data_IF_842507625151
#
_entry.id   IF_842507625151
#
_cell.length_a   1.000
_cell.length_b   1.000
_cell.length_c   1.000
_cell.angle_alpha   90.00
_cell.angle_beta   90.00
_cell.angle_gamma   90.00
#
_symmetry.space_group_name_H-M   'P 1'
#
loop_
_entity.id
_entity.type
_entity.pdbx_description
1 polymer ?
#
# COMPACT_ATOMS: atom_id res chain seq x y z
N UNK A 1 -38.02 55.03 47.04
CA UNK A 1 -37.49 55.03 45.62
C UNK A 1 -36.37 55.14 45.21
N UNK A 2 -35.53 54.22 44.18
CA UNK A 2 -34.01 54.15 44.00
C UNK A 2 -32.98 53.90 44.73
N UNK A 3 -32.34 52.82 44.49
CA UNK A 3 -31.60 51.77 43.75
C UNK A 3 -30.31 52.82 43.40
N UNK A 4 -28.81 52.47 44.06
CA UNK A 4 -27.20 52.20 43.46
C UNK A 4 -26.58 51.16 44.06
N UNK A 5 -26.93 49.87 43.97
CA UNK A 5 -25.87 49.09 43.36
C UNK A 5 -24.48 48.88 44.15
N UNK A 6 -24.14 47.98 44.24
CA UNK A 6 -23.22 46.92 44.06
C UNK A 6 -21.38 47.20 43.50
N UNK A 7 -20.74 46.82 44.31
CA UNK A 7 -19.14 46.68 44.41
C UNK A 7 -18.18 45.38 45.41
N UNK A 8 -18.23 44.18 45.25
CA UNK A 8 -17.29 43.59 46.10
C UNK A 8 -17.16 42.37 45.14
N UNK A 9 -16.07 42.53 44.43
CA UNK A 9 -15.61 41.56 43.90
C UNK A 9 -14.82 40.18 44.63
N UNK A 10 -14.96 38.72 44.31
CA UNK A 10 -14.04 37.51 44.80
C UNK A 10 -14.73 36.36 44.46
N UNK A 11 -13.61 35.68 43.72
CA UNK A 11 -14.14 34.16 43.83
C UNK A 11 -14.45 33.31 42.53
N UNK A 12 -13.93 34.06 40.96
CA UNK A 12 -13.93 33.29 39.86
C UNK A 12 -12.60 33.33 39.06
N UNK A 13 -11.63 33.41 39.73
CA UNK A 13 -10.23 33.15 39.22
C UNK A 13 -9.13 32.05 39.08
N UNK A 14 -9.54 31.17 39.98
CA UNK A 14 -8.21 29.87 40.33
C UNK A 14 -9.00 28.63 39.95
N UNK A 15 -9.84 28.29 39.09
CA UNK A 15 -10.59 27.69 38.83
C UNK A 15 -10.56 26.45 37.45
N UNK A 16 -10.77 27.81 36.53
CA UNK A 16 -10.74 27.90 35.24
C UNK A 16 -8.76 27.32 34.76
N UNK A 17 -7.99 27.66 35.58
CA UNK A 17 -6.47 27.28 35.48
C UNK A 17 -6.07 26.25 35.64
N UNK A 18 -6.93 25.23 36.74
CA UNK A 18 -6.63 23.64 36.86
C UNK A 18 -6.87 23.34 35.80
N UNK A 19 -8.33 23.41 35.24
CA UNK A 19 -9.01 22.43 33.80
C UNK A 19 -8.35 22.82 32.52
N UNK A 20 -7.40 23.80 32.58
CA UNK A 20 -6.63 23.81 31.08
C UNK A 20 -5.35 23.52 31.23
N UNK A 21 -4.60 22.60 32.59
CA UNK A 21 -3.68 21.85 32.76
C UNK A 21 -4.16 20.05 31.85
N UNK A 22 -5.59 20.11 32.35
CA UNK A 22 -6.13 18.80 31.96
C UNK A 22 -6.17 18.36 30.85
N UNK A 23 -6.38 19.46 29.87
CA UNK A 23 -6.87 19.22 28.32
C UNK A 23 -5.38 19.59 27.61
N UNK A 24 -4.31 19.81 28.30
CA UNK A 24 -2.75 19.79 27.36
C UNK A 24 -2.38 18.68 27.43
N UNK A 25 -2.93 17.80 28.43
CA UNK A 25 -1.77 16.52 28.49
C UNK A 25 -2.90 15.50 27.39
N UNK A 26 -3.84 15.83 26.80
CA UNK A 26 -4.71 14.92 26.12
C UNK A 26 -4.52 15.53 24.13
N UNK A 27 -3.59 15.49 23.88
CA UNK A 27 -2.67 15.75 22.45
C UNK A 27 -1.42 15.50 22.12
N UNK A 28 -0.71 14.57 22.68
CA UNK A 28 0.44 13.61 22.19
C UNK A 28 -0.64 12.47 22.02
N UNK A 29 -1.61 12.42 20.83
CA UNK A 29 -1.68 11.54 20.61
C UNK A 29 -0.51 10.62 19.66
N UNK A 30 -0.44 9.52 20.12
CA UNK A 30 1.23 9.18 19.83
C UNK A 30 1.17 9.05 18.44
N UNK A 31 2.25 9.63 17.82
CA UNK A 31 2.58 9.78 16.74
C UNK A 31 2.97 8.02 16.92
N UNK A 32 2.34 7.03 15.35
CA UNK A 32 1.90 5.94 15.30
C UNK A 32 3.60 5.34 15.36
N UNK A 33 4.05 4.41 16.14
CA UNK A 33 5.78 4.21 16.30
C UNK A 33 5.99 3.98 14.45
N UNK A 34 6.70 4.74 14.21
CA UNK A 34 7.25 4.66 12.54
C UNK A 34 8.11 3.07 12.53
N UNK A 35 7.56 2.19 12.16
CA UNK A 35 8.39 1.12 12.03
C UNK A 35 9.56 1.10 11.26
N UNK A 36 10.88 0.36 11.45
CA UNK A 36 12.18 1.05 10.12
C UNK A 36 11.41 0.45 9.22
N UNK A 37 11.94 0.88 7.87
CA UNK A 37 12.12 0.25 6.98
C UNK A 37 12.06 -1.43 6.81
N UNK A 38 13.61 -1.55 7.68
CA UNK A 38 13.99 -2.70 7.89
C UNK A 38 13.25 -4.01 8.34
N UNK A 39 12.46 -3.19 9.42
CA UNK A 39 11.15 -4.38 10.57
C UNK A 39 10.28 -4.32 9.53
N UNK A 40 9.61 -3.49 8.89
CA UNK A 40 8.76 -3.94 7.80
C UNK A 40 8.94 -4.96 6.88
N UNK A 41 10.12 -4.59 6.00
CA UNK A 41 10.71 -6.00 4.96
C UNK A 41 10.39 -7.24 5.96
N UNK A 42 11.16 -7.36 7.23
CA UNK A 42 11.30 -8.18 7.81
C UNK A 42 10.05 -9.04 8.17
N UNK A 43 9.31 -8.42 8.71
CA UNK A 43 7.42 -8.47 8.69
C UNK A 43 6.91 -8.81 7.32
N UNK A 44 7.33 -8.04 6.06
CA UNK A 44 6.86 -8.65 5.16
C UNK A 44 7.30 -9.89 4.59
N UNK A 45 8.75 -9.94 4.66
CA UNK A 45 9.03 -11.47 4.03
C UNK A 45 8.44 -12.71 5.00
N UNK A 46 8.68 -12.58 6.08
CA UNK A 46 7.93 -13.75 7.41
C UNK A 46 6.78 -13.76 6.62
N UNK A 47 5.66 -12.50 6.26
CA UNK A 47 4.31 -12.77 5.75
C UNK A 47 4.01 -13.56 4.74
N UNK A 48 5.08 -13.25 3.51
CA UNK A 48 4.98 -13.67 2.11
C UNK A 48 5.43 -15.70 2.52
N UNK A 49 7.13 -15.99 2.93
CA UNK A 49 6.62 -17.24 3.43
C UNK A 49 5.69 -18.12 4.27
N UNK A 50 4.56 -17.33 4.87
CA UNK A 50 3.95 -18.54 5.67
C UNK A 50 2.90 -17.90 4.71
N UNK A 51 2.82 -17.46 3.24
CA UNK A 51 1.79 -17.72 2.43
C UNK A 51 2.04 -18.96 0.99
N UNK A 52 2.99 -18.84 1.24
CA UNK A 52 4.01 -19.52 0.33
C UNK A 52 3.58 -21.47 1.04
N UNK A 53 3.84 -21.28 2.46
CA UNK A 53 3.73 -22.49 3.02
C UNK A 53 2.26 -22.65 3.82
N UNK A 54 1.11 -22.13 3.30
CA UNK A 54 -0.23 -21.98 3.62
C UNK A 54 -0.33 -22.12 4.87
N UNK A 55 0.52 -21.30 5.38
CA UNK A 55 -0.12 -20.66 7.05
C UNK A 55 -0.85 -19.64 6.93
N UNK A 56 -2.00 -19.86 6.50
CA UNK A 56 -2.85 -18.26 6.21
C UNK A 56 -3.16 -17.90 7.24
N UNK A 57 -3.45 -18.30 8.22
CA UNK A 57 -3.79 -17.27 9.47
C UNK A 57 -2.95 -16.49 10.24
N UNK A 58 -1.76 -16.93 10.35
CA UNK A 58 0.20 -16.13 10.34
C UNK A 58 0.19 -15.20 9.40
N UNK A 59 0.38 -15.48 8.25
CA UNK A 59 -0.19 -14.43 7.10
C UNK A 59 -1.09 -13.63 7.23
N UNK A 60 -2.37 -14.09 7.65
CA UNK A 60 -3.19 -12.36 7.74
C UNK A 60 -2.99 -11.54 9.17
N UNK A 61 -2.30 -12.75 10.12
CA UNK A 61 -1.81 -11.50 11.46
C UNK A 61 -1.05 -10.34 11.26
N UNK A 62 0.06 -10.98 10.23
CA UNK A 62 1.45 -10.33 9.99
C UNK A 62 1.16 -9.10 9.40
N UNK A 63 0.26 -9.48 8.02
CA UNK A 63 -0.25 -8.43 6.74
C UNK A 63 -1.36 -7.39 7.32
N UNK A 64 -2.12 -7.59 8.40
CA UNK A 64 -2.55 -6.85 9.31
C UNK A 64 -1.78 -6.20 10.09
N UNK A 65 -0.81 -6.48 10.60
CA UNK A 65 0.15 -5.24 11.39
C UNK A 65 0.76 -4.64 10.25
N UNK A 66 0.98 -4.83 9.01
CA UNK A 66 1.82 -4.33 8.05
C UNK A 66 0.70 -3.04 7.70
N UNK A 67 -0.85 -3.94 7.14
CA UNK A 67 -1.24 -2.89 6.82
C UNK A 67 -1.83 -2.12 8.32
N UNK A 68 -1.67 -1.84 8.70
CA UNK A 68 -1.55 -0.62 9.89
C UNK A 68 -0.53 0.24 9.96
N UNK A 69 0.58 -0.36 9.26
CA UNK A 69 2.44 1.17 8.78
C UNK A 69 1.95 1.53 7.61
N UNK A 70 1.22 0.61 7.05
CA UNK A 70 1.13 1.03 5.35
C UNK A 70 -0.30 0.58 4.54
N UNK A 71 -0.61 1.75 4.75
CA UNK A 71 -2.83 1.07 4.93
C UNK A 71 -2.85 1.14 3.08
N UNK A 72 -1.91 2.14 2.04
CA UNK A 72 -1.74 2.14 0.84
C UNK A 72 -0.96 1.04 0.13
N UNK A 73 -0.52 0.70 0.69
CA UNK A 73 0.94 -0.33 0.05
C UNK A 73 -0.08 -1.36 -0.65
N UNK A 74 -0.02 -1.32 -2.37
CA UNK A 74 -0.92 -2.65 -3.16
C UNK A 74 -0.27 -3.51 -2.64
N UNK A 75 0.72 -3.65 -2.47
CA UNK A 75 1.33 -5.34 -2.07
C UNK A 75 0.59 -6.16 -0.63
N UNK A 76 1.00 -4.99 0.14
CA UNK A 76 0.27 -5.57 1.16
C UNK A 76 -1.09 -6.24 1.83
N UNK A 77 -1.66 -5.40 0.74
CA UNK A 77 -3.01 -5.27 0.74
C UNK A 77 -3.73 -6.55 -0.27
N UNK A 78 -2.52 -6.93 -1.44
CA UNK A 78 -3.08 -8.24 -2.71
C UNK A 78 -3.24 -9.26 -1.38
N UNK A 79 -1.52 -9.15 -1.08
CA UNK A 79 -1.10 -10.48 -0.09
C UNK A 79 -2.81 -10.74 0.77
N UNK A 80 -3.03 -9.51 1.85
CA UNK A 80 -3.50 -9.68 2.82
C UNK A 80 -5.12 -10.13 2.26
N UNK A 81 -5.44 -9.45 0.75
CA UNK A 81 -6.38 -10.23 -0.30
C UNK A 81 -6.28 -12.07 -0.30
N UNK A 82 -5.38 -12.19 -0.53
CA UNK A 82 -5.11 -13.51 -1.31
C UNK A 82 -5.01 -14.56 0.67
N UNK A 83 -4.74 -14.33 1.51
CA UNK A 83 -4.47 -14.88 3.03
C UNK A 83 -6.07 -15.09 3.11
N UNK A 84 -6.89 -13.86 3.30
CA UNK A 84 -8.33 -13.63 3.80
C UNK A 84 -9.02 -14.77 3.11
N UNK A 85 -9.08 -14.65 1.55
CA UNK A 85 -9.71 -15.45 0.83
C UNK A 85 -9.37 -17.26 1.13
N UNK A 86 -7.87 -17.56 1.80
CA UNK A 86 -7.70 -18.29 1.77
C UNK A 86 -8.21 -18.72 2.86
N UNK A 87 -8.82 -17.99 4.17
CA UNK A 87 -9.35 -18.26 5.29
C UNK A 87 -11.14 -17.79 5.34
N UNK A 88 -11.82 -17.82 4.13
CA UNK A 88 -13.00 -18.04 3.83
C UNK A 88 -13.06 -16.74 4.29
N UNK A 89 -12.53 -15.61 4.71
CA UNK A 89 -13.18 -13.89 5.43
C UNK A 89 -13.31 -13.36 3.82
N UNK A 90 -14.00 -13.86 3.07
CA UNK A 90 -14.24 -13.27 1.88
C UNK A 90 -14.47 -11.98 1.59
N UNK A 91 -15.73 -11.47 2.23
CA UNK A 91 -15.72 -9.54 2.15
C UNK A 91 -14.75 -9.01 2.72
N UNK A 92 -13.79 -9.52 3.95
CA UNK A 92 -12.67 -8.79 4.17
C UNK A 92 -11.64 -8.81 2.67
N UNK A 93 -11.68 -10.00 2.42
CA UNK A 93 -10.62 -10.29 1.27
C UNK A 93 -11.18 -9.12 -0.13
N UNK A 94 -12.24 -9.23 -0.53
CA UNK A 94 -12.71 -8.24 -1.67
C UNK A 94 -12.23 -7.10 -1.16
N UNK A 95 -12.41 -6.29 0.08
CA UNK A 95 -11.95 -5.19 0.20
C UNK A 95 -10.44 -5.15 0.16
N UNK A 96 -9.74 -5.81 1.02
CA UNK A 96 -8.23 -5.33 0.01
C UNK A 96 -8.13 -5.51 -1.33
N UNK A 97 -8.28 -6.41 -1.85
CA UNK A 97 -8.50 -6.67 -3.45
C UNK A 97 -8.66 -5.19 -4.16
N UNK A 98 -9.63 -5.15 -3.74
CA UNK A 98 -10.38 -3.63 -4.16
C UNK A 98 -9.35 -2.20 -3.78
N UNK A 99 -8.75 -2.20 -2.61
CA UNK A 99 -7.57 -1.51 -2.06
C UNK A 99 -6.44 -1.32 -2.53
N UNK A 100 -6.16 -3.09 -3.07
CA UNK A 100 -4.57 -3.04 -3.98
C UNK A 100 -4.67 -2.77 -4.97
N UNK A 101 -6.36 -2.48 -5.97
CA UNK A 101 -6.14 -2.04 -7.26
C UNK A 101 -6.14 -0.28 -7.25
N UNK A 102 -6.91 0.23 -6.32
CA UNK A 102 -6.83 1.21 -6.00
C UNK A 102 -5.65 1.73 -5.67
N UNK A 103 -4.88 1.40 -5.14
CA UNK A 103 -3.27 1.44 -4.99
C UNK A 103 -2.39 1.04 -6.39
N UNK A 104 -2.79 0.90 -7.06
CA UNK A 104 -2.42 0.76 -7.95
C UNK A 104 -1.57 -0.49 -9.07
N UNK A 105 -2.02 -1.60 -7.75
CA UNK A 105 -2.46 -2.90 -8.74
C UNK A 105 -3.22 -3.09 -9.69
N UNK A 106 -2.52 -3.33 -10.91
CA UNK A 106 -3.13 -3.61 -12.02
C UNK A 106 -2.81 -4.71 -12.93
N UNK A 107 -1.83 -5.25 -12.44
CA UNK A 107 -1.86 -7.27 -12.86
C UNK A 107 -3.21 -7.75 -13.08
N UNK A 108 -3.36 -7.13 -14.20
CA UNK A 108 -5.48 -7.83 -14.19
C UNK A 108 -5.13 -10.13 -14.77
N UNK A 109 -4.07 -10.06 -15.34
CA UNK A 109 -3.69 -11.40 -15.46
C UNK A 109 -3.25 -12.09 -14.33
N UNK A 110 -2.98 -11.50 -13.40
CA UNK A 110 -2.21 -12.40 -12.13
C UNK A 110 -3.44 -12.73 -11.33
N UNK A 111 -4.34 -11.82 -11.01
CA UNK A 111 -5.37 -11.55 -10.31
C UNK A 111 -6.34 -12.67 -10.90
N UNK A 112 -6.43 -12.99 -11.72
CA UNK A 112 -7.24 -13.93 -12.55
C UNK A 112 -6.37 -15.21 -12.95
N UNK A 113 -5.58 -15.61 -12.43
CA UNK A 113 -4.34 -16.65 -12.52
C UNK A 113 -4.10 -17.23 -10.74
N UNK A 114 -4.36 -15.97 -10.32
CA UNK A 114 -3.63 -16.88 -8.62
C UNK A 114 -5.03 -17.89 -7.95
N UNK A 115 -4.64 -18.82 -8.01
CA UNK A 115 -5.46 -19.56 -7.28
C UNK A 115 -5.88 -19.27 -5.30
N UNK A 116 -5.14 -18.16 -4.80
CA UNK A 116 -5.28 -17.78 -3.62
C UNK A 116 -6.45 -16.88 -3.65
N UNK A 117 -6.83 -16.00 -5.12
CA UNK A 117 -8.19 -15.37 -5.01
C UNK A 117 -9.19 -16.16 -5.49
N UNK A 118 -8.98 -17.70 -6.07
CA UNK A 118 -9.97 -18.43 -6.93
C UNK A 118 -11.57 -18.33 -5.74
N UNK A 119 -11.88 -18.72 -4.69
CA UNK A 119 -12.72 -18.27 -3.78
C UNK A 119 -13.81 -17.35 -4.27
N UNK A 120 -13.22 -15.83 -4.37
CA UNK A 120 -13.35 -14.92 -4.55
C UNK A 120 -13.76 -14.47 -5.92
N UNK A 121 -13.95 -15.40 -7.18
CA UNK A 121 -14.35 -15.24 -8.37
C UNK A 121 -16.16 -15.52 -8.80
N UNK A 122 -16.52 -16.33 -7.79
CA UNK A 122 -17.90 -15.90 -7.76
C UNK A 122 -18.57 -14.83 -7.07
N UNK A 123 -17.78 -14.36 -6.58
CA UNK A 123 -19.14 -12.88 -5.99
C UNK A 123 -19.09 -11.59 -6.93
N UNK A 124 -20.25 -11.25 -7.25
CA UNK A 124 -19.88 -9.89 -8.70
C UNK A 124 -19.21 -8.46 -8.00
N UNK A 125 -18.86 -8.49 -6.76
CA UNK A 125 -17.96 -7.12 -6.24
C UNK A 125 -16.22 -7.83 -7.18
N UNK A 126 -16.26 -8.89 -6.76
CA UNK A 126 -14.31 -9.24 -7.51
C UNK A 126 -14.98 -8.85 -9.44
N UNK A 127 -15.45 -8.84 -9.92
CA UNK A 127 -16.16 -8.65 -11.57
C UNK A 127 -15.85 -7.08 -11.52
N UNK A 128 -16.64 -6.43 -10.70
CA UNK A 128 -16.57 -5.15 -10.33
C UNK A 128 -15.22 -4.70 -10.18
N UNK A 129 -14.28 -5.37 -9.46
CA UNK A 129 -12.95 -4.84 -8.75
C UNK A 129 -12.12 -4.98 -10.06
N UNK A 130 -12.21 -6.03 -10.74
CA UNK A 130 -11.49 -7.19 -11.59
C UNK A 130 -11.75 -5.49 -13.43
N UNK A 131 -13.09 -5.47 -13.51
CA UNK A 131 -13.07 -3.83 -14.77
C UNK A 131 -12.37 -2.84 -14.19
N UNK A 132 -12.33 -2.74 -12.92
CA UNK A 132 -11.42 -1.30 -12.22
C UNK A 132 -10.09 -1.52 -12.70
N UNK A 133 -9.59 -2.43 -12.46
CA UNK A 133 -8.33 -2.72 -12.62
C UNK A 133 -7.86 -2.89 -13.92
N UNK A 134 -8.94 -3.32 -15.05
CA UNK A 134 -8.44 -3.14 -16.12
C UNK A 134 -8.77 -1.42 -16.95
N UNK A 135 -9.52 -0.57 -15.96
CA UNK A 135 -9.45 0.52 -16.71
C UNK A 135 -8.32 1.73 -15.95
N UNK A 136 -7.77 1.19 -14.79
CA UNK A 136 -6.61 1.56 -14.38
C UNK A 136 -5.47 1.20 -15.23
N UNK A 137 -5.44 0.23 -15.57
CA UNK A 137 -4.29 -0.43 -16.54
C UNK A 137 -3.98 0.19 -17.85
N UNK A 138 -5.27 0.48 -18.56
CA UNK A 138 -5.33 0.94 -19.71
C UNK A 138 -5.09 2.36 -19.38
N UNK A 139 -5.93 3.46 -18.68
CA UNK A 139 -5.28 4.44 -18.20
C UNK A 139 -3.31 4.39 -18.08
N UNK A 140 -2.97 3.79 -17.72
CA UNK A 140 -1.24 3.61 -16.97
C UNK A 140 -0.14 3.61 -18.08
N UNK A 141 -1.24 2.96 -19.37
CA UNK A 141 -0.67 2.72 -20.58
C UNK A 141 -0.83 3.65 -21.68
N UNK A 142 -1.69 4.69 -21.76
CA UNK A 142 -1.94 5.60 -22.63
C UNK A 142 -0.89 7.04 -21.82
N UNK A 143 -0.98 6.70 -20.20
CA UNK A 143 0.01 7.85 -20.09
C UNK A 143 1.52 7.03 -20.36
N UNK A 144 1.77 6.16 -19.93
CA UNK A 144 3.00 5.94 -20.37
C UNK A 144 3.45 5.93 -22.49
N UNK A 145 2.42 5.95 -22.68
CA UNK A 145 2.63 5.95 -24.75
C UNK A 145 2.74 7.76 -24.78
N UNK A 146 2.91 8.60 -23.69
CA UNK A 146 2.69 9.81 -23.99
C UNK A 146 4.63 9.73 -23.61
N UNK A 147 5.00 9.43 -22.54
CA UNK A 147 6.14 9.58 -22.02
C UNK A 147 7.27 9.16 -23.93
N UNK A 148 7.79 10.10 -24.55
CA UNK A 148 8.87 9.81 -25.39
C UNK A 148 9.50 9.20 -25.00
N UNK A 149 9.77 7.82 -25.96
CA UNK A 149 10.98 7.18 -25.80
C UNK A 149 12.30 7.71 -25.25
N UNK A 150 13.22 6.57 -25.01
CA UNK A 150 14.09 7.37 -24.70
C UNK A 150 15.04 6.87 -26.14
N UNK A 151 15.57 8.00 -26.77
CA UNK A 151 16.41 8.18 -27.96
C UNK A 151 17.48 7.72 -28.32
N UNK A 152 17.46 6.20 -28.04
CA UNK A 152 18.39 4.90 -28.05
C UNK A 152 19.03 4.60 -27.16
N UNK A 153 19.39 3.70 -26.46
CA UNK A 153 20.66 3.46 -25.67
C UNK A 153 22.02 3.16 -26.48
N UNK A 154 22.32 3.83 -26.82
CA UNK A 154 24.02 3.55 -27.73
C UNK A 154 24.64 2.96 -26.85
N UNK A 155 24.78 1.16 -26.96
CA UNK A 155 26.09 0.47 -25.91
C UNK A 155 27.14 0.58 -27.46
N UNK A 156 28.12 1.31 -26.23
CA UNK A 156 29.53 1.26 -27.25
C UNK A 156 29.69 -0.25 -27.77
N UNK A 157 30.37 -0.40 -28.85
CA UNK A 157 31.06 -2.13 -29.36
C UNK A 157 32.01 -2.61 -28.41
N UNK A 158 31.26 -3.71 -27.95
CA UNK A 158 32.60 -4.57 -26.66
C UNK A 158 33.72 -4.61 -27.21
N UNK A 159 34.34 -3.78 -26.45
CA UNK A 159 35.82 -3.71 -26.74
C UNK A 159 36.91 -5.15 -25.40
N UNK A 160 37.01 -6.58 -25.29
CA UNK A 160 36.96 -6.88 -24.46
C UNK A 160 38.47 -6.63 -23.10
N UNK A 161 39.04 -5.25 -24.04
CA UNK A 161 40.31 -5.13 -23.18
C UNK A 161 39.69 -3.89 -22.58
N UNK A 162 38.45 -3.00 -22.50
CA UNK A 162 38.14 -1.83 -22.09
C UNK A 162 37.07 -1.65 -20.98
N UNK A 163 37.35 -1.74 -19.77
CA UNK A 163 36.55 -1.57 -18.69
C UNK A 163 34.87 -0.42 -18.78
N UNK A 164 34.11 -1.38 -19.46
CA UNK A 164 32.87 -1.31 -19.42
C UNK A 164 31.65 -0.35 -18.41
N UNK A 165 30.90 0.01 -18.20
CA UNK A 165 30.40 0.46 -16.68
C UNK A 165 28.99 -0.66 -16.81
N UNK A 166 28.94 -1.21 -15.96
CA UNK A 166 27.83 -1.93 -15.57
C UNK A 166 26.32 -1.45 -15.36
N UNK A 167 25.26 -1.45 -16.60
CA UNK A 167 24.17 -0.74 -16.45
C UNK A 167 23.19 -2.25 -16.45
N UNK A 168 21.86 -1.70 -15.01
CA UNK A 168 21.50 -2.65 -15.09
C UNK A 168 19.44 -2.68 -14.74
N UNK A 169 18.94 -2.89 -16.09
CA UNK A 169 17.62 -2.43 -16.19
C UNK A 169 16.92 -3.64 -15.48
N UNK A 170 15.76 -3.52 -14.78
CA UNK A 170 15.34 -3.88 -13.80
C UNK A 170 12.93 -3.87 -14.40
N UNK A 171 12.98 -4.72 -14.93
CA UNK A 171 11.63 -4.99 -15.14
C UNK A 171 10.65 -4.51 -14.17
N UNK A 172 9.01 -4.22 -14.63
CA UNK A 172 8.23 -3.91 -13.59
C UNK A 172 7.78 -5.39 -13.05
N UNK A 173 6.73 -5.09 -11.68
CA UNK A 173 6.31 -5.96 -11.55
C UNK A 173 5.32 -6.77 -12.51
N UNK A 174 5.08 -8.52 -12.52
CA UNK A 174 4.82 -9.08 -14.10
C UNK A 174 5.28 -9.33 -15.20
N UNK A 175 6.56 -7.85 -15.20
CA UNK A 175 6.91 -7.96 -16.54
C UNK A 175 8.57 -9.23 -16.45
N UNK A 176 9.49 -8.97 -17.96
CA UNK A 176 10.45 -9.96 -17.89
C UNK A 176 11.37 -9.12 -19.08
N UNK A 177 12.56 -9.97 -18.76
CA UNK A 177 13.25 -9.22 -20.01
C UNK A 177 13.37 -8.84 -21.57
N UNK A 178 11.99 -9.58 -22.07
CA UNK A 178 11.77 -9.08 -23.18
C UNK A 178 10.84 -8.33 -23.19
N UNK A 179 10.06 -8.03 -22.51
CA UNK A 179 9.80 -6.36 -22.04
C UNK A 179 10.31 -5.18 -22.56
N UNK A 180 12.06 -5.46 -22.15
CA UNK A 180 12.61 -4.11 -22.03
C UNK A 180 13.72 -4.77 -23.42
N UNK A 181 13.33 -5.67 -24.21
CA UNK A 181 14.01 -5.63 -25.77
C UNK A 181 13.90 -4.11 -26.66
N UNK A 182 12.76 -3.54 -26.45
CA UNK A 182 12.63 -2.23 -27.41
C UNK A 182 13.55 -0.99 -27.10
N UNK A 183 14.00 -1.00 -25.64
CA UNK A 183 14.82 -0.08 -25.26
C UNK A 183 16.56 -0.42 -25.65
N UNK A 184 16.68 -1.30 -26.55
CA UNK A 184 17.94 -2.23 -27.03
C UNK A 184 17.59 -2.17 -28.65
N UNK A 185 18.63 -0.66 -29.33
CA UNK A 185 18.68 -0.96 -30.72
C UNK A 185 20.02 -1.68 -30.88
#
# INVERSE_FOLDING_TARGET
MKSAKFLSVTTRTSIFFVFLLFTLHASLADKPATNSIEELLGIYNRAVKELMTSNYQEAVALLQTLHKSVPDNFMVNYNLACALARTGKYPEALKHLEKAVDSGFVDVKHIETDPDIDPLRQFPEYKAIIEKAKQAGLKRAEELARIPEPESVFLPSANKDEKMPLLIFLHGMGGCAEDLKPLFL
#
